data_IF_732247305378
#
_entry.id   IF_732247305378
#
_cell.length_a   1.000
_cell.length_b   1.000
_cell.length_c   1.000
_cell.angle_alpha   90.00
_cell.angle_beta   90.00
_cell.angle_gamma   90.00
#
_symmetry.space_group_name_H-M   'P 1'
#
loop_
_entity.id
_entity.type
_entity.pdbx_description
1 polymer ?
#
# COMPACT_ATOMS: atom_id res chain seq x y z
N UNK A 1 -14.06 11.22 10.46
CA UNK A 1 -13.40 11.77 9.47
C UNK A 1 -13.14 11.21 8.46
N UNK A 2 -12.83 12.13 6.93
CA UNK A 2 -12.59 11.84 6.04
C UNK A 2 -11.36 10.69 5.77
N UNK A 3 -11.71 9.98 4.78
CA UNK A 3 -11.08 8.52 4.37
C UNK A 3 -8.79 8.96 5.06
N UNK A 4 -8.81 10.11 3.44
CA UNK A 4 -7.73 10.84 3.75
C UNK A 4 -7.17 11.24 5.09
N UNK A 5 -8.09 11.52 5.75
CA UNK A 5 -7.40 12.46 7.27
C UNK A 5 -7.02 10.88 8.22
N UNK A 6 -7.84 9.89 7.97
CA UNK A 6 -7.61 8.76 8.64
C UNK A 6 -6.20 8.13 8.29
N UNK A 7 -6.04 8.12 7.05
CA UNK A 7 -5.04 7.43 6.39
C UNK A 7 -3.91 8.62 6.93
N UNK A 8 -4.01 9.56 7.13
CA UNK A 8 -2.87 11.12 7.91
C UNK A 8 -2.55 10.58 9.07
N UNK A 9 -3.92 10.48 9.89
CA UNK A 9 -3.78 10.00 11.45
C UNK A 9 -2.85 8.89 11.54
N UNK A 10 -3.23 7.41 10.72
CA UNK A 10 -2.58 6.26 10.77
C UNK A 10 -0.91 6.38 10.51
N UNK A 11 -0.95 7.51 9.66
CA UNK A 11 0.86 7.35 9.37
C UNK A 11 1.24 8.13 10.29
N UNK A 12 1.07 9.26 10.82
CA UNK A 12 1.55 10.26 12.00
C UNK A 12 1.64 9.32 13.27
N UNK A 13 0.79 7.97 13.30
CA UNK A 13 0.59 7.30 14.60
C UNK A 13 1.63 6.08 14.46
N UNK A 14 1.35 5.21 13.68
CA UNK A 14 2.12 4.43 13.86
C UNK A 14 3.76 4.87 12.72
N UNK A 15 3.63 5.87 12.20
CA UNK A 15 5.15 6.52 12.35
C UNK A 15 5.92 6.78 13.05
N UNK A 16 5.17 7.25 14.08
CA UNK A 16 5.71 7.82 15.74
C UNK A 16 6.21 6.65 16.29
N UNK A 17 5.80 5.55 16.41
CA UNK A 17 5.98 4.18 17.07
C UNK A 17 7.20 3.57 16.59
N UNK A 18 7.24 4.01 15.12
CA UNK A 18 8.33 2.98 14.16
C UNK A 18 9.83 4.01 13.96
N UNK A 19 9.45 5.32 13.91
CA UNK A 19 10.52 6.16 14.41
C UNK A 19 11.41 6.05 15.47
N UNK A 20 10.66 6.17 16.76
CA UNK A 20 11.18 5.93 18.04
C UNK A 20 11.79 4.42 17.97
N UNK A 21 11.12 3.32 17.83
CA UNK A 21 11.84 1.83 17.96
C UNK A 21 12.96 1.66 16.39
N UNK A 22 12.91 2.02 15.84
CA UNK A 22 14.13 2.10 14.11
C UNK A 22 15.23 2.96 15.43
N UNK A 23 14.73 4.34 15.79
CA UNK A 23 15.91 4.90 16.42
C UNK A 23 16.77 4.46 17.29
N UNK A 24 15.60 3.51 18.45
CA UNK A 24 16.77 2.89 19.50
C UNK A 24 17.45 1.62 18.92
N UNK A 25 16.94 0.97 18.41
CA UNK A 25 17.45 -0.55 17.46
C UNK A 25 19.07 0.32 16.90
N UNK A 26 19.25 1.32 16.28
CA UNK A 26 20.34 2.27 15.44
C UNK A 26 21.03 2.27 16.70
N UNK A 27 20.71 3.00 17.69
CA UNK A 27 21.46 3.29 18.87
C UNK A 27 21.89 2.30 19.31
N UNK A 28 21.27 0.93 19.87
CA UNK A 28 21.89 0.22 20.23
C UNK A 28 22.84 -1.14 19.17
N UNK A 29 23.15 -0.93 18.20
CA UNK A 29 23.67 -0.88 17.35
C UNK A 29 25.19 -0.19 17.23
N UNK A 30 25.16 1.11 17.76
CA UNK A 30 26.01 1.79 17.27
C UNK A 30 26.20 2.54 15.99
N UNK A 31 24.88 2.55 15.78
CA UNK A 31 24.72 3.42 14.76
C UNK A 31 24.11 4.84 14.55
N UNK A 32 24.36 6.28 14.45
CA UNK A 32 24.02 7.22 14.83
C UNK A 32 22.91 7.89 13.35
N UNK A 33 22.01 7.31 12.68
CA UNK A 33 21.53 7.99 12.33
C UNK A 33 19.85 8.73 12.28
N UNK A 34 19.75 10.05 11.93
CA UNK A 34 18.21 10.46 11.80
C UNK A 34 17.32 9.35 11.43
N UNK A 35 16.26 9.82 11.99
CA UNK A 35 14.88 8.84 11.51
C UNK A 35 13.51 9.72 11.70
N UNK A 36 13.11 9.88 10.37
CA UNK A 36 12.13 10.57 10.12
C UNK A 36 11.01 10.52 9.25
N UNK A 37 9.11 10.54 10.09
CA UNK A 37 8.91 10.11 9.16
C UNK A 37 8.30 11.43 8.67
N UNK A 38 7.40 11.04 7.33
CA UNK A 38 6.96 11.82 6.38
C UNK A 38 5.47 11.22 5.89
N UNK A 39 4.68 12.34 6.09
CA UNK A 39 3.08 12.10 6.14
C UNK A 39 3.13 11.77 4.43
N UNK A 40 2.78 11.23 3.84
CA UNK A 40 2.86 11.04 2.30
C UNK A 40 1.68 11.13 1.49
N UNK A 41 1.53 12.58 0.86
CA UNK A 41 -0.08 12.16 -0.04
C UNK A 41 0.51 11.76 -1.69
N UNK A 42 -0.58 11.04 -1.72
CA UNK A 42 -0.29 9.98 -3.36
C UNK A 42 -1.76 10.75 -4.49
N UNK A 43 -1.13 11.82 -5.30
CA UNK A 43 -2.12 12.03 -6.54
C UNK A 43 -2.81 10.82 -7.45
N UNK A 44 -3.93 10.51 -7.52
CA UNK A 44 -4.63 9.34 -8.31
C UNK A 44 -5.38 10.50 -8.99
N UNK A 45 -6.16 9.41 -9.96
CA UNK A 45 -6.37 9.64 -11.23
C UNK A 45 -8.36 9.64 -10.30
N UNK A 46 -8.76 11.20 -10.46
CA UNK A 46 -10.41 11.01 -10.17
C UNK A 46 -11.13 10.01 -11.09
N UNK A 47 -11.19 9.74 -12.33
CA UNK A 47 -11.41 8.63 -13.24
C UNK A 47 -11.15 7.41 -13.33
N UNK A 48 -10.02 7.01 -12.60
CA UNK A 48 -9.77 5.16 -12.44
C UNK A 48 -10.70 4.59 -12.11
N UNK A 49 -11.04 3.44 -12.84
CA UNK A 49 -11.50 2.25 -13.35
C UNK A 49 -12.28 1.71 -11.63
N UNK A 50 -10.99 2.04 -11.01
CA UNK A 50 -11.40 1.40 -9.61
C UNK A 50 -12.43 1.69 -8.79
N UNK A 51 -12.74 3.19 -9.14
CA UNK A 51 -13.99 4.06 -9.02
C UNK A 51 -15.57 3.57 -9.04
N UNK A 52 -15.53 2.72 -10.19
CA UNK A 52 -16.70 2.03 -11.00
C UNK A 52 -16.74 0.80 -9.87
N UNK A 53 -15.70 0.43 -9.44
CA UNK A 53 -15.74 -0.96 -9.02
C UNK A 53 -14.81 -1.40 -7.73
N UNK A 54 -15.55 -0.76 -7.24
CA UNK A 54 -14.61 -0.71 -5.61
C UNK A 54 -14.74 -2.20 -4.61
N UNK A 55 -12.98 -2.90 -4.78
CA UNK A 55 -12.91 -4.21 -4.50
C UNK A 55 -12.19 -3.96 -2.72
N UNK A 56 -11.70 -2.91 -2.42
CA UNK A 56 -10.74 -2.81 -1.88
C UNK A 56 -11.35 -2.93 0.04
N UNK A 57 -11.82 -4.27 0.20
CA UNK A 57 -12.15 -4.62 1.87
C UNK A 57 -11.46 -4.08 3.27
N UNK A 58 -12.12 -3.12 3.50
CA UNK A 58 -11.75 -2.42 4.66
C UNK A 58 -12.47 -2.21 5.99
N UNK A 59 -12.00 -1.72 7.15
CA UNK A 59 -12.92 -1.08 8.24
C UNK A 59 -13.32 -2.81 8.85
N UNK A 60 -13.85 -2.62 10.00
CA UNK A 60 -14.73 -3.65 10.58
C UNK A 60 -15.51 -4.28 9.87
N UNK A 61 -16.10 -6.00 11.04
CA UNK A 61 -16.91 -6.55 10.00
C UNK A 61 -18.49 -6.00 10.86
N UNK A 62 -19.81 -5.63 9.81
CA UNK A 62 -20.38 -5.00 9.97
C UNK A 62 -22.00 -6.11 9.74
N UNK A 63 -22.91 -5.86 10.60
CA UNK A 63 -24.35 -6.60 10.90
C UNK A 63 -24.99 -6.54 9.50
N UNK A 64 -26.24 -7.12 9.09
CA UNK A 64 -26.99 -6.47 8.01
C UNK A 64 -27.62 -5.08 8.08
N UNK A 65 -27.97 -4.55 9.45
CA UNK A 65 -28.54 -3.29 9.77
C UNK A 65 -27.47 -2.30 9.67
N UNK A 66 -26.24 -2.63 9.90
CA UNK A 66 -24.84 -1.57 10.07
C UNK A 66 -24.71 -1.57 8.64
N UNK A 67 -25.00 -2.48 7.97
CA UNK A 67 -24.43 -2.31 6.23
C UNK A 67 -25.34 -1.41 5.76
N UNK A 68 -26.61 -1.67 5.53
CA UNK A 68 -27.63 -1.11 5.23
C UNK A 68 -27.48 0.41 5.65
N UNK A 69 -27.17 0.68 6.83
CA UNK A 69 -27.18 2.14 7.29
C UNK A 69 -25.98 2.82 6.75
N UNK A 70 -24.65 2.00 6.22
CA UNK A 70 -23.84 2.45 5.14
C UNK A 70 -23.82 2.63 3.79
N UNK A 71 -25.23 2.15 3.57
CA UNK A 71 -25.59 1.63 2.36
C UNK A 71 -26.33 3.38 1.94
N UNK A 72 -26.70 3.89 2.66
CA UNK A 72 -27.98 4.85 2.98
C UNK A 72 -27.12 6.02 3.11
N UNK A 73 -26.08 6.09 3.57
CA UNK A 73 -24.73 7.39 3.41
C UNK A 73 -23.65 7.19 2.60
N UNK A 74 -24.30 6.21 1.36
CA UNK A 74 -23.56 6.07 0.09
C UNK A 74 -22.09 5.83 0.33
N UNK A 75 -22.25 4.54 0.95
CA UNK A 75 -20.53 4.10 0.86
C UNK A 75 -20.77 2.72 0.19
N UNK A 76 -20.10 1.80 -0.09
CA UNK A 76 -20.26 0.77 -1.02
C UNK A 76 -19.85 -0.28 0.72
N UNK A 77 -20.56 -1.56 0.60
CA UNK A 77 -20.63 -2.53 1.16
C UNK A 77 -20.49 -3.84 0.77
N UNK A 78 -19.49 -4.93 1.10
CA UNK A 78 -19.58 -6.53 0.56
C UNK A 78 -19.81 -7.08 1.69
N UNK A 79 -20.80 -8.68 1.01
CA UNK A 79 -20.29 -9.81 2.30
C UNK A 79 -19.22 -10.40 1.90
N UNK A 80 -19.04 -11.09 3.70
CA UNK A 80 -17.74 -11.54 3.45
C UNK A 80 -17.49 -13.07 3.58
N UNK A 81 -19.02 -13.30 3.66
CA UNK A 81 -19.73 -14.89 4.20
C UNK A 81 -20.57 -14.63 5.98
N UNK A 82 -21.55 -15.69 5.78
CA UNK A 82 -22.12 -15.61 7.16
C UNK A 82 -23.29 -14.84 7.62
N UNK A 83 -23.70 -14.10 6.65
CA UNK A 83 -23.87 -12.44 6.86
C UNK A 83 -23.88 -11.32 7.67
N UNK A 84 -22.22 -11.62 7.44
CA UNK A 84 -21.73 -10.71 7.68
C UNK A 84 -21.01 -9.59 6.65
N UNK A 85 -20.70 -8.26 6.68
CA UNK A 85 -20.49 -7.02 5.93
C UNK A 85 -19.51 -6.70 5.92
N UNK A 86 -18.40 -6.19 5.45
CA UNK A 86 -17.59 -5.23 5.19
C UNK A 86 -17.57 -4.10 4.27
N UNK A 87 -16.99 -2.57 4.71
CA UNK A 87 -17.18 -1.72 3.93
C UNK A 87 -15.81 -2.00 2.40
N UNK A 88 -16.35 -1.90 1.58
CA UNK A 88 -15.04 -1.67 0.68
C UNK A 88 -15.17 -0.19 0.28
N UNK A 89 -13.62 -0.05 -0.70
CA UNK A 89 -13.36 1.41 -1.12
C UNK A 89 -13.05 0.71 -2.69
N UNK A 90 -12.36 2.24 -3.33
CA UNK A 90 -11.80 2.18 -4.47
C UNK A 90 -10.30 1.76 -4.25
N UNK A 91 -9.09 1.11 -5.17
CA UNK A 91 -8.05 0.94 -4.65
C UNK A 91 -6.99 1.56 -6.32
N UNK A 92 -7.39 2.62 -6.60
CA UNK A 92 -6.68 3.34 -7.84
C UNK A 92 -5.55 3.47 -7.72
N UNK A 93 -4.55 3.24 -8.73
CA UNK A 93 -3.22 3.51 -9.06
C UNK A 93 -2.70 4.73 -8.45
N UNK A 94 -1.20 4.77 -8.04
CA UNK A 94 -1.03 5.92 -7.46
C UNK A 94 -0.27 6.60 -9.18
N UNK A 95 -0.35 7.85 -9.35
CA UNK A 95 -0.09 8.48 -10.28
C UNK A 95 1.19 9.39 -9.80
N UNK A 96 1.34 9.82 -8.73
CA UNK A 96 2.20 10.97 -7.94
C UNK A 96 2.65 10.99 -6.68
N UNK A 97 4.05 10.67 -6.57
CA UNK A 97 4.03 11.16 -4.91
C UNK A 97 4.10 12.56 -4.16
N UNK A 98 3.76 13.17 -3.60
CA UNK A 98 3.69 14.73 -3.63
C UNK A 98 4.97 15.11 -2.68
N UNK A 99 5.42 13.99 -1.74
CA UNK A 99 6.39 14.54 -0.75
C UNK A 99 7.70 14.00 -1.57
N UNK A 100 7.62 13.31 -2.19
CA UNK A 100 8.81 12.41 -3.16
C UNK A 100 10.04 13.38 -2.95
N UNK A 101 10.30 14.22 -3.55
CA UNK A 101 11.89 15.21 -3.55
C UNK A 101 12.26 15.42 -1.99
N UNK A 102 11.25 15.28 -1.17
CA UNK A 102 11.51 15.47 0.67
C UNK A 102 11.61 14.55 0.87
N UNK A 103 11.65 13.44 0.24
CA UNK A 103 12.07 12.14 0.85
C UNK A 103 13.64 11.90 -0.21
N UNK A 104 13.41 12.04 -0.85
CA UNK A 104 14.83 11.84 -1.74
C UNK A 104 15.91 12.62 -1.00
N UNK A 105 15.54 14.13 -0.53
CA UNK A 105 16.69 14.50 0.07
C UNK A 105 17.07 14.23 1.47
N UNK A 106 16.22 13.40 2.21
CA UNK A 106 16.44 12.97 3.05
C UNK A 106 17.05 11.58 3.16
N UNK A 107 16.52 10.96 2.63
CA UNK A 107 17.55 9.34 2.15
C UNK A 107 18.93 9.54 1.16
N UNK A 108 19.19 10.55 0.39
CA UNK A 108 20.35 11.19 -0.21
C UNK A 108 21.35 11.67 0.84
N UNK A 109 20.78 12.90 1.66
CA UNK A 109 21.74 12.80 3.02
C UNK A 109 21.78 11.56 4.37
N UNK A 110 21.70 10.33 4.19
CA UNK A 110 21.64 8.89 4.66
C UNK A 110 20.98 9.16 5.89
N UNK A 111 19.76 9.77 6.09
CA UNK A 111 18.60 9.50 6.75
C UNK A 111 18.21 8.44 6.88
N UNK A 112 17.31 7.45 7.57
CA UNK A 112 16.48 6.44 7.57
C UNK A 112 14.93 7.33 7.18
N UNK A 113 13.96 7.23 6.31
CA UNK A 113 13.02 8.13 6.03
C UNK A 113 11.57 7.09 6.24
N UNK A 114 10.63 7.37 6.73
CA UNK A 114 9.41 6.27 7.22
C UNK A 114 8.34 7.10 5.92
N UNK A 115 8.01 6.92 4.80
CA UNK A 115 6.96 7.53 4.10
C UNK A 115 5.77 6.14 3.53
N UNK A 116 4.89 6.70 2.62
CA UNK A 116 3.70 5.93 2.45
C UNK A 116 3.13 5.27 3.30
N UNK A 117 3.51 5.37 4.50
CA UNK A 117 2.12 4.20 5.24
C UNK A 117 1.08 3.53 5.23
N UNK A 118 0.75 2.67 5.18
CA UNK A 118 -0.56 2.32 4.54
C UNK A 118 -1.21 2.49 2.97
N UNK A 119 0.05 2.94 2.20
CA UNK A 119 -0.35 3.25 0.78
C UNK A 119 -0.59 4.68 0.28
N UNK A 120 -0.12 5.63 1.35
CA UNK A 120 -0.18 6.97 1.43
C UNK A 120 -1.67 7.38 1.57
N UNK A 121 -1.77 8.88 1.93
CA UNK A 121 -2.41 9.52 1.73
C UNK A 121 -3.54 10.04 0.31
N UNK A 122 -4.53 9.09 -0.51
CA UNK A 122 -5.04 9.60 -1.41
C UNK A 122 -5.48 10.96 -1.91
N UNK A 123 -4.96 11.07 -2.60
CA UNK A 123 -5.69 12.68 -3.08
C UNK A 123 -5.51 13.11 -4.33
N UNK A 124 -6.78 14.34 -4.84
CA UNK A 124 -6.85 14.70 -5.82
C UNK A 124 -6.28 15.66 -5.95
N UNK A 125 -5.79 15.95 -7.44
CA UNK A 125 -4.70 17.58 -7.78
C UNK A 125 -6.18 18.54 -8.13
N UNK A 126 -6.72 19.18 -7.59
CA UNK A 126 -7.45 20.67 -8.05
C UNK A 126 -6.84 21.97 -8.00
N UNK A 127 -6.39 22.21 -9.29
CA UNK A 127 -5.75 23.51 -9.76
C UNK A 127 -4.30 23.66 -8.77
N UNK A 128 -4.63 24.21 -7.76
CA UNK A 128 -3.39 24.66 -7.08
C UNK A 128 -3.87 23.73 -5.38
N UNK A 129 -4.59 22.97 -5.23
CA UNK A 129 -4.93 22.44 -4.01
C UNK A 129 -5.04 20.92 -4.07
N UNK A 130 -4.73 20.33 -3.08
CA UNK A 130 -5.27 18.70 -2.98
C UNK A 130 -6.28 18.43 -2.28
N UNK A 131 -7.71 17.95 -2.57
CA UNK A 131 -8.23 17.44 -2.32
C UNK A 131 -8.36 15.36 -1.72
N UNK A 132 -8.01 15.43 -0.45
CA UNK A 132 -8.66 13.96 0.44
C UNK A 132 -9.49 13.16 -1.14
N UNK A 133 -9.17 12.17 -0.75
CA UNK A 133 -9.81 11.38 -1.80
C UNK A 133 -10.61 9.94 -1.02
N UNK A 134 -11.81 9.75 -0.78
CA UNK A 134 -12.70 8.45 -0.41
C UNK A 134 -11.94 7.08 -1.07
N UNK A 135 -10.65 6.88 -0.84
CA UNK A 135 -10.05 5.83 -1.71
C UNK A 135 -9.02 4.84 -0.83
N UNK A 136 -8.45 3.92 -0.60
CA UNK A 136 -6.93 3.42 -0.25
C UNK A 136 -6.14 3.26 -1.73
N UNK A 137 -4.79 3.21 -1.39
CA UNK A 137 -3.85 2.72 -2.18
C UNK A 137 -3.09 1.73 -1.78
N UNK A 138 -2.97 1.04 -2.96
CA UNK A 138 -2.28 -0.71 -2.55
C UNK A 138 -0.56 -0.53 -2.02
N UNK A 139 -0.30 -0.38 -0.53
CA UNK A 139 0.65 -0.25 -0.36
C UNK A 139 2.18 -1.20 -1.01
N UNK A 140 1.85 -2.38 -2.03
CA UNK A 140 2.83 -2.65 -2.68
C UNK A 140 2.94 -1.68 -3.90
N UNK A 141 2.16 -1.48 -4.50
CA UNK A 141 2.00 -0.75 -5.84
C UNK A 141 3.05 0.52 -5.21
N UNK A 142 2.87 1.07 -4.15
CA UNK A 142 3.06 2.74 -3.78
C UNK A 142 4.50 2.33 -3.42
N UNK A 143 5.17 1.36 -2.70
CA UNK A 143 6.50 0.66 -2.48
C UNK A 143 7.55 0.59 -3.78
N UNK A 144 6.90 -0.39 -4.88
CA UNK A 144 7.18 -0.16 -6.36
C UNK A 144 7.04 0.76 -6.74
N UNK A 145 6.46 2.09 -6.65
CA UNK A 145 6.00 3.36 -7.34
C UNK A 145 7.62 4.41 -6.73
N UNK A 146 7.75 4.09 -4.96
CA UNK A 146 8.23 4.58 -5.02
C UNK A 146 10.28 4.63 -4.71
N UNK A 147 10.26 3.54 -4.72
CA UNK A 147 11.47 2.82 -5.47
C UNK A 147 11.70 2.97 -6.71
N UNK A 148 11.22 3.00 -7.72
CA UNK A 148 11.25 3.54 -9.09
C UNK A 148 11.64 4.80 -9.50
N UNK A 149 11.07 5.63 -8.47
CA UNK A 149 10.90 7.13 -8.53
C UNK A 149 12.20 7.31 -7.95
N UNK A 150 13.06 6.59 -6.98
CA UNK A 150 13.57 6.96 -6.39
C UNK A 150 15.31 6.69 -6.60
N UNK A 151 14.95 5.39 -7.67
CA UNK A 151 16.10 5.13 -7.97
C UNK A 151 16.98 4.06 -7.51
N UNK A 152 15.71 3.02 -6.81
CA UNK A 152 16.57 2.72 -5.31
C UNK A 152 17.57 1.39 -5.72
N UNK A 153 18.72 1.21 -5.26
CA UNK A 153 19.47 0.16 -5.40
C UNK A 153 18.16 -1.35 -4.83
N UNK A 154 17.41 -1.29 -4.43
CA UNK A 154 16.91 -2.59 -3.58
C UNK A 154 15.65 -2.24 -3.24
N UNK A 155 14.75 -2.68 -3.87
CA UNK A 155 13.41 -3.12 -2.86
C UNK A 155 13.04 -4.84 -2.12
N UNK A 156 12.98 -4.31 -0.77
CA UNK A 156 12.54 -5.75 0.04
C UNK A 156 11.24 -5.46 0.64
N UNK A 157 10.66 -6.48 -0.17
CA UNK A 157 9.32 -6.36 0.35
C UNK A 157 8.98 -7.86 1.63
N UNK A 158 8.68 -7.50 3.14
CA UNK A 158 8.27 -8.44 4.07
C UNK A 158 6.88 -8.65 3.54
N UNK A 159 6.75 -9.85 3.89
CA UNK A 159 5.70 -11.11 3.70
C UNK A 159 5.78 -12.23 4.91
N UNK A 160 4.42 -12.68 5.08
CA UNK A 160 4.44 -14.06 5.78
C UNK A 160 4.71 -15.28 5.15
N UNK A 161 5.28 -15.39 4.49
CA UNK A 161 5.99 -16.52 3.69
C UNK A 161 7.25 -16.54 3.40
N UNK A 162 7.82 -17.64 3.37
CA UNK A 162 9.60 -17.63 3.27
C UNK A 162 9.94 -17.18 1.77
N UNK A 163 9.50 -17.68 1.02
CA UNK A 163 9.42 -17.20 0.00
C UNK A 163 8.20 -17.33 -1.36
N UNK A 164 8.29 -16.87 -3.14
CA UNK A 164 7.50 -16.70 -3.26
C UNK A 164 7.49 -18.42 -3.94
N UNK A 165 6.01 -18.73 -4.51
CA UNK A 165 5.69 -20.09 -4.94
C UNK A 165 5.17 -19.95 -6.21
N UNK A 166 5.27 -21.16 -6.91
CA UNK A 166 4.09 -21.51 -8.31
C UNK A 166 3.34 -22.58 -7.33
N UNK A 167 2.37 -22.48 -8.01
CA UNK A 167 1.13 -23.43 -7.57
C UNK A 167 1.69 -23.41 -6.04
N UNK A 168 0.33 -22.45 -5.30
CA UNK A 168 0.75 -22.15 -3.82
C UNK A 168 -0.05 -23.08 -3.36
N UNK A 169 -0.21 -23.65 -1.92
CA UNK A 169 -0.87 -24.68 -2.12
C UNK A 169 -1.91 -26.17 -2.71
N UNK A 170 -1.06 -26.06 -3.79
CA UNK A 170 -1.29 -27.28 -4.30
C UNK A 170 -0.57 -28.30 -4.39
N UNK A 171 -0.75 -29.83 -4.54
CA UNK A 171 0.33 -30.96 -4.21
C UNK A 171 1.67 -30.59 -5.41
N UNK A 172 1.98 -29.81 -6.07
CA UNK A 172 2.99 -29.47 -6.75
C UNK A 172 3.36 -28.28 -7.24
N UNK A 173 3.22 -27.43 -5.56
CA UNK A 173 3.91 -26.74 -5.37
C UNK A 173 5.54 -26.17 -5.17
N UNK A 174 6.13 -25.11 -6.20
CA UNK A 174 7.58 -25.68 -5.84
C UNK A 174 7.82 -23.47 -5.59
N UNK A 175 9.09 -23.53 -5.06
CA UNK A 175 9.76 -22.29 -4.23
C UNK A 175 10.56 -21.77 -5.17
N UNK A 176 10.45 -20.52 -5.52
CA UNK A 176 10.77 -19.68 -6.53
C UNK A 176 12.05 -18.69 -5.50
N UNK A 177 13.60 -19.23 -5.71
CA UNK A 177 14.27 -18.83 -5.11
C UNK A 177 15.07 -17.07 -5.53
N UNK A 178 14.58 -17.32 -7.38
CA UNK A 178 15.23 -16.47 -7.96
C UNK A 178 14.39 -16.52 -9.40
N UNK A 179 13.89 -15.06 -9.66
CA UNK A 179 12.90 -15.14 -11.27
C UNK A 179 13.59 -14.00 -11.84
N UNK A 180 13.29 -13.74 -13.29
CA UNK A 180 13.99 -12.51 -13.68
C UNK A 180 12.19 -11.97 -14.18
N UNK A 181 12.70 -11.01 -14.62
CA UNK A 181 11.20 -10.30 -14.75
C UNK A 181 10.39 -10.59 -16.17
N UNK A 182 11.11 -11.06 -17.16
CA UNK A 182 10.52 -12.09 -18.21
C UNK A 182 9.86 -13.48 -17.79
N UNK A 183 10.45 -14.10 -16.54
CA UNK A 183 9.67 -15.05 -15.37
C UNK A 183 8.23 -14.74 -14.89
N UNK A 184 8.72 -13.23 -14.13
CA UNK A 184 7.54 -13.09 -13.57
C UNK A 184 6.50 -12.63 -14.11
N UNK A 185 6.65 -12.25 -15.27
CA UNK A 185 5.85 -11.49 -16.31
C UNK A 185 4.82 -12.94 -16.79
N UNK A 186 5.19 -13.45 -17.14
CA UNK A 186 5.16 -15.07 -17.63
C UNK A 186 4.48 -15.65 -16.72
N UNK A 187 4.39 -15.82 -15.45
CA UNK A 187 3.92 -16.33 -14.19
C UNK A 187 2.61 -15.77 -14.03
N UNK A 188 2.59 -14.44 -13.87
CA UNK A 188 1.32 -13.98 -13.93
C UNK A 188 0.42 -13.59 -15.07
N UNK A 189 0.80 -13.94 -16.29
CA UNK A 189 -0.39 -14.63 -17.22
C UNK A 189 -0.35 -16.05 -17.39
N UNK A 190 0.23 -17.06 -16.90
CA UNK A 190 -0.17 -17.94 -16.49
C UNK A 190 -1.02 -18.26 -14.82
N UNK A 191 -1.42 -17.12 -14.38
CA UNK A 191 -2.30 -17.04 -13.31
C UNK A 191 -1.70 -17.92 -11.60
N UNK A 192 -0.01 -18.11 -11.78
CA UNK A 192 0.21 -18.29 -10.80
C UNK A 192 0.38 -17.67 -9.02
N UNK A 193 -0.08 -16.24 -9.39
CA UNK A 193 0.14 -15.73 -7.95
C UNK A 193 -1.10 -15.10 -7.77
N UNK A 194 -1.71 -15.37 -6.35
CA UNK A 194 -2.97 -14.97 -5.37
C UNK A 194 -3.17 -13.48 -5.71
N UNK A 195 -4.64 -13.40 -6.01
CA UNK A 195 -4.51 -11.97 -6.62
C UNK A 195 -4.69 -10.59 -5.55
N UNK A 196 -5.12 -10.83 -4.59
CA UNK A 196 -5.06 -9.76 -3.28
C UNK A 196 -3.85 -10.46 -2.21
N UNK A 197 -2.65 -11.25 -2.92
CA UNK A 197 -1.58 -10.83 -1.83
C UNK A 197 -0.31 -10.62 -2.42
N UNK A 198 0.16 -11.90 -3.32
CA UNK A 198 1.40 -12.43 -4.36
C UNK A 198 1.42 -11.31 -4.94
N UNK A 199 0.48 -11.34 -6.09
CA UNK A 199 0.57 -10.46 -7.00
C UNK A 199 0.57 -9.08 -6.94
N UNK A 200 -0.04 -8.60 -6.29
CA UNK A 200 0.77 -6.86 -6.30
C UNK A 200 2.46 -6.73 -5.89
N UNK A 201 2.60 -7.75 -5.17
CA UNK A 201 4.40 -7.60 -5.26
C UNK A 201 4.71 -8.00 -5.92
N UNK A 202 4.47 -9.15 -6.72
CA UNK A 202 5.19 -9.15 -7.68
C UNK A 202 5.18 -8.17 -9.21
N UNK A 203 4.11 -7.40 -9.23
CA UNK A 203 3.56 -6.10 -10.06
C UNK A 203 4.48 -5.12 -9.14
N UNK A 204 4.74 -4.95 -8.24
CA UNK A 204 5.42 -4.01 -7.53
C UNK A 204 7.30 -4.21 -7.88
N UNK A 205 7.54 -5.48 -7.96
CA UNK A 205 8.78 -5.86 -8.10
C UNK A 205 9.34 -5.75 -9.53
N UNK A 206 8.24 -5.72 -10.57
CA UNK A 206 8.60 -5.51 -11.98
C UNK A 206 8.66 -4.05 -11.80
N UNK A 207 7.51 -3.07 -11.43
CA UNK A 207 7.51 -2.00 -11.88
C UNK A 207 9.20 -0.88 -11.55
#
# INVERSE_FOLDING_TARGET
APMSVCSAMSQGYIGYDLQNAIRAELISRGIYKPVATILTQVVIDPYDEAFGEPEKIIGRILTSEEAEAEEDKGNFVTEVGNGEYRRILAAPKPQKIVELETIRTLADAGQVVIAAGGGGIPVIEQQHNLKGASAVIEKDCIAGKLASDLMADELIILTSVDMVYKNFGKEDQEGISSMTVAEAQKYIEEGQFGATDMLPKIEAAIA
#
